data_IF_356327736179
#
_entry.id   IF_356327736179
#
_cell.length_a   1.000
_cell.length_b   1.000
_cell.length_c   1.000
_cell.angle_alpha   90.00
_cell.angle_beta   90.00
_cell.angle_gamma   90.00
#
_symmetry.space_group_name_H-M   'P 1'
#
loop_
_entity.id
_entity.type
_entity.pdbx_description
1 polymer ?
#
# COMPACT_ATOMS: atom_id res chain seq x y z
N UNK A 1 2.00 3.12 -10.56
CA UNK A 1 1.31 1.92 -9.47
C UNK A 1 0.36 2.07 -8.82
N UNK A 2 -0.52 0.87 -8.70
CA UNK A 2 -1.87 0.86 -7.96
C UNK A 2 -1.76 -0.54 -7.49
N UNK A 3 -2.36 -0.63 -6.67
CA UNK A 3 -3.47 -2.05 -6.45
C UNK A 3 -4.85 -1.79 -5.79
N UNK A 4 -5.55 -3.01 -5.73
CA UNK A 4 -6.79 -2.80 -5.57
C UNK A 4 -7.16 -3.87 -3.97
N UNK A 5 -8.43 -3.42 -3.21
CA UNK A 5 -8.67 -4.65 -2.36
C UNK A 5 -9.91 -4.57 -2.88
N UNK A 6 -10.35 -5.92 -3.04
CA UNK A 6 -11.39 -6.76 -3.34
C UNK A 6 -12.39 -7.25 -2.10
N UNK A 7 -13.48 -7.15 -1.74
CA UNK A 7 -14.21 -7.25 -0.35
C UNK A 7 -15.57 -7.14 -0.53
N UNK A 8 -16.04 -7.72 0.27
CA UNK A 8 -17.89 -7.73 0.23
C UNK A 8 -18.30 -7.05 1.48
N UNK A 9 -17.03 -6.88 2.29
CA UNK A 9 -17.32 -5.59 3.31
C UNK A 9 -16.58 -4.04 2.67
N UNK A 10 -16.78 -3.35 3.43
CA UNK A 10 -16.17 -2.13 4.28
C UNK A 10 -16.32 -2.02 5.68
N UNK A 11 -15.01 -1.62 5.99
CA UNK A 11 -14.70 -0.90 7.34
C UNK A 11 -15.24 0.39 7.67
N UNK A 12 -16.07 0.44 8.44
CA UNK A 12 -16.89 1.53 9.08
C UNK A 12 -16.06 3.08 9.08
N UNK A 13 -15.06 3.00 9.63
CA UNK A 13 -14.35 4.30 9.82
C UNK A 13 -12.70 4.03 9.41
N UNK A 14 -11.86 5.12 9.90
CA UNK A 14 -10.31 4.77 9.60
C UNK A 14 -9.64 4.41 11.02
N UNK A 15 -10.54 4.83 11.80
CA UNK A 15 -10.07 4.51 13.09
C UNK A 15 -10.18 2.66 12.94
N UNK A 16 -11.35 2.31 12.52
CA UNK A 16 -11.11 0.61 12.54
C UNK A 16 -10.47 -0.08 11.69
N UNK A 17 -9.60 0.70 10.28
CA UNK A 17 -8.65 0.69 9.81
C UNK A 17 -7.35 0.87 10.66
N UNK A 18 -7.04 1.82 11.58
CA UNK A 18 -6.31 1.83 12.13
C UNK A 18 -5.75 0.47 13.28
N UNK A 19 -6.85 0.29 13.59
CA UNK A 19 -7.31 -1.11 14.65
C UNK A 19 -6.63 -2.06 13.87
N UNK A 20 -7.18 -2.38 12.74
CA UNK A 20 -6.73 -3.47 11.90
C UNK A 20 -5.25 -3.49 11.38
N UNK A 21 -4.63 -2.52 11.08
CA UNK A 21 -2.93 -2.07 11.06
C UNK A 21 -2.32 -2.35 12.21
N UNK A 22 -2.87 -1.92 13.23
CA UNK A 22 -2.68 -2.22 14.53
C UNK A 22 -2.19 -3.77 15.05
N UNK A 23 -3.57 -4.37 14.81
CA UNK A 23 -3.70 -6.07 14.80
C UNK A 23 -2.38 -6.58 14.03
N UNK A 24 -2.47 -6.32 12.99
CA UNK A 24 -1.45 -6.87 11.86
C UNK A 24 -0.03 -6.78 12.48
N UNK A 25 0.43 -5.95 13.56
CA UNK A 25 1.41 -5.53 13.72
C UNK A 25 2.23 -4.36 12.59
N UNK A 26 1.70 -4.31 11.84
CA UNK A 26 2.44 -3.21 11.27
C UNK A 26 2.59 -1.18 11.72
N UNK A 27 4.16 -1.41 11.24
CA UNK A 27 4.41 -0.27 11.67
C UNK A 27 3.80 1.59 10.76
N UNK A 28 2.26 1.36 10.90
CA UNK A 28 2.02 2.01 9.97
C UNK A 28 1.06 3.24 10.93
N UNK A 29 1.19 4.15 10.63
CA UNK A 29 0.02 5.47 11.39
C UNK A 29 -0.80 5.97 9.90
N UNK A 30 -1.92 5.93 9.80
CA UNK A 30 -2.71 6.87 9.20
C UNK A 30 -3.05 8.42 10.08
N UNK A 31 -2.26 9.45 9.38
CA UNK A 31 -3.16 10.99 9.49
C UNK A 31 -4.25 11.18 9.15
N UNK A 32 -5.26 11.75 9.95
CA UNK A 32 -6.70 11.35 9.08
C UNK A 32 -7.47 12.10 10.03
N UNK A 33 -7.76 12.96 9.36
CA UNK A 33 -9.72 14.02 9.82
C UNK A 33 -10.37 13.50 8.41
N UNK A 34 -10.48 13.15 7.60
CA UNK A 34 -11.33 12.87 6.19
C UNK A 34 -12.40 11.38 6.96
N UNK A 35 -13.86 11.24 6.96
CA UNK A 35 -14.35 10.68 6.96
C UNK A 35 -14.33 9.43 5.66
N UNK A 36 -14.30 7.96 6.73
CA UNK A 36 -14.07 6.65 5.41
C UNK A 36 -14.85 6.68 4.19
N UNK A 37 -15.93 7.39 3.96
CA UNK A 37 -16.79 7.16 2.91
C UNK A 37 -16.47 8.21 2.04
N UNK A 38 -15.60 9.33 2.40
CA UNK A 38 -15.36 10.37 1.63
C UNK A 38 -14.05 10.35 1.17
N UNK A 39 -13.47 8.90 1.44
CA UNK A 39 -11.90 8.76 1.05
C UNK A 39 -11.74 8.97 -0.70
N UNK A 40 -10.77 10.19 -0.82
CA UNK A 40 -10.66 10.42 -2.45
C UNK A 40 -9.24 11.05 -2.44
N UNK A 41 -8.56 10.84 -3.22
CA UNK A 41 -7.14 11.31 -3.33
C UNK A 41 -6.27 11.38 -2.31
N UNK A 42 -5.44 11.88 -2.08
CA UNK A 42 -3.79 11.56 -0.99
C UNK A 42 -4.65 11.24 0.41
N UNK A 43 -4.06 10.24 0.79
CA UNK A 43 -4.09 9.62 2.40
C UNK A 43 -2.81 10.21 2.85
N UNK A 44 -2.41 10.75 3.69
CA UNK A 44 -1.30 11.06 4.84
C UNK A 44 -1.09 9.66 5.27
N UNK A 45 -0.06 9.64 5.25
CA UNK A 45 0.45 8.25 6.40
C UNK A 45 2.30 8.52 7.08
N UNK A 46 2.11 7.54 7.95
CA UNK A 46 3.59 7.37 8.94
C UNK A 46 3.65 6.22 8.77
N UNK A 47 5.02 5.82 8.01
CA UNK A 47 5.66 4.26 7.91
C UNK A 47 6.80 4.80 8.54
N UNK A 48 7.17 3.60 10.27
CA UNK A 48 8.20 3.77 10.46
C UNK A 48 8.75 5.34 10.68
N UNK A 49 8.28 6.34 11.20
CA UNK A 49 8.13 7.66 12.10
C UNK A 49 8.53 8.36 10.54
N UNK A 50 8.36 7.51 9.24
CA UNK A 50 8.52 8.69 7.92
C UNK A 50 7.23 8.76 7.22
N UNK A 51 7.27 9.96 7.35
CA UNK A 51 5.46 10.61 6.67
C UNK A 51 5.75 10.45 5.21
N UNK A 52 4.32 9.83 4.43
CA UNK A 52 4.43 9.52 3.08
C UNK A 52 2.81 9.88 3.02
N UNK A 53 2.05 9.01 1.66
CA UNK A 53 0.99 9.50 1.18
C UNK A 53 1.17 8.71 -0.11
N UNK A 54 -0.06 8.22 -0.08
CA UNK A 54 -0.30 7.00 -1.03
C UNK A 54 -1.90 7.93 -1.52
N UNK A 55 -2.83 7.72 -2.95
CA UNK A 55 -4.00 8.03 -3.12
C UNK A 55 -4.66 6.87 -2.45
N UNK A 56 -6.18 7.18 -2.32
CA UNK A 56 -6.84 6.06 -1.55
C UNK A 56 -8.61 6.59 -1.97
N UNK A 57 -9.29 6.09 -3.40
CA UNK A 57 -10.13 5.66 -3.66
C UNK A 57 -11.45 4.95 -3.83
N UNK A 58 -12.23 4.94 -3.43
CA UNK A 58 -13.43 3.99 -3.82
C UNK A 58 -14.05 3.73 -5.07
N UNK A 59 -13.81 2.33 -5.65
CA UNK A 59 -14.27 2.52 -6.96
C UNK A 59 -15.08 0.94 -7.01
N UNK A 60 -15.85 1.36 -7.57
CA UNK A 60 -16.39 -0.01 -9.05
C UNK A 60 -16.18 -0.87 -8.92
N UNK A 61 -16.25 -2.09 -8.35
CA UNK A 61 -15.54 -3.40 -8.43
C UNK A 61 -16.52 -3.59 -9.67
N UNK A 62 -17.31 -4.19 -10.19
CA UNK A 62 -17.68 -4.45 -11.29
C UNK A 62 -17.68 -4.05 -12.34
N UNK A 63 -16.81 -2.72 -12.45
CA UNK A 63 -16.36 -1.93 -13.61
C UNK A 63 -15.12 -2.51 -13.79
N UNK A 64 -14.28 -2.09 -12.66
CA UNK A 64 -12.87 -3.00 -12.26
C UNK A 64 -12.60 -4.16 -13.00
N UNK A 65 -13.49 -5.16 -12.26
CA UNK A 65 -13.44 -6.41 -13.01
C UNK A 65 -13.79 -6.61 -14.96
N UNK A 66 -14.41 -6.03 -15.19
CA UNK A 66 -15.31 -5.91 -16.61
C UNK A 66 -13.97 -5.44 -17.28
N UNK A 67 -12.99 -4.20 -16.83
CA UNK A 67 -11.79 -3.62 -17.62
C UNK A 67 -10.61 -4.60 -17.62
N UNK A 68 -10.39 -5.57 -16.55
CA UNK A 68 -9.43 -6.37 -16.11
C UNK A 68 -9.40 -7.42 -16.83
N UNK A 69 -9.77 -7.91 -18.11
CA UNK A 69 -10.46 -9.25 -18.36
C UNK A 69 -8.90 -10.51 -18.30
N UNK A 70 -7.59 -9.84 -18.26
CA UNK A 70 -6.39 -10.73 -18.25
C UNK A 70 -6.40 -11.27 -16.62
N UNK A 71 -7.20 -10.71 -15.96
CA UNK A 71 -6.90 -10.86 -13.89
C UNK A 71 -8.18 -12.19 -14.45
N UNK A 72 -7.52 -13.63 -13.59
CA UNK A 72 -8.28 -14.59 -13.44
C UNK A 72 -8.96 -13.99 -11.86
N UNK A 73 -10.15 -12.99 -11.81
CA UNK A 73 -11.05 -13.54 -10.50
C UNK A 73 -11.70 -15.05 -10.02
N UNK A 74 -11.33 -14.93 -8.86
CA UNK A 74 -12.03 -16.20 -8.10
C UNK A 74 -13.46 -15.89 -8.12
N UNK A 75 -14.11 -14.62 -7.79
CA UNK A 75 -15.72 -14.37 -7.71
C UNK A 75 -15.87 -12.87 -8.25
N UNK A 76 -17.43 -12.86 -8.09
CA UNK A 76 -17.26 -11.49 -8.08
C UNK A 76 -17.71 -10.89 -7.20
N UNK A 77 -16.43 -9.70 -6.53
CA UNK A 77 -16.77 -8.87 -5.51
C UNK A 77 -17.71 -7.96 -5.54
N UNK A 78 -17.97 -6.75 -4.69
CA UNK A 78 -18.81 -6.11 -4.09
C UNK A 78 -17.87 -5.07 -4.06
N UNK A 79 -17.15 -4.66 -3.68
CA UNK A 79 -16.40 -3.21 -3.58
C UNK A 79 -15.46 -3.64 -3.45
N UNK A 80 -14.42 -1.86 -4.10
CA UNK A 80 -13.02 -2.08 -4.72
C UNK A 80 -12.54 -0.94 -3.98
N UNK A 81 -11.24 -0.62 -3.04
CA UNK A 81 -10.44 0.44 -2.42
C UNK A 81 -9.44 0.00 -3.44
N UNK A 82 -9.03 1.63 -4.08
CA UNK A 82 -7.95 1.26 -4.52
C UNK A 82 -6.88 2.10 -4.30
N UNK A 83 -5.61 2.05 -4.45
CA UNK A 83 -4.42 1.92 -3.65
C UNK A 83 -3.41 2.86 -4.96
N UNK A 84 -2.81 3.94 -5.00
CA UNK A 84 -1.82 4.42 -6.41
C UNK A 84 -0.85 5.45 -5.34
N UNK A 85 0.02 5.26 -6.19
CA UNK A 85 1.44 5.86 -5.40
C UNK A 85 2.25 6.14 -6.96
N UNK A 86 3.11 6.90 -6.86
CA UNK A 86 4.32 7.03 -8.08
C UNK A 86 5.34 6.44 -7.28
N UNK A 87 6.75 7.29 -7.79
CA UNK A 87 8.17 6.53 -7.55
C UNK A 87 8.43 6.27 -6.06
N UNK A 88 8.13 6.91 -5.33
CA UNK A 88 8.06 7.30 -4.05
C UNK A 88 8.14 5.87 -3.23
N UNK A 89 8.86 4.59 -3.23
CA UNK A 89 9.14 3.43 -2.41
C UNK A 89 8.25 3.25 -1.47
N UNK A 90 8.44 4.23 -0.35
CA UNK A 90 8.07 4.29 1.08
C UNK A 90 5.77 4.50 0.97
N UNK A 91 5.99 5.29 -0.30
CA UNK A 91 4.58 5.09 -0.78
C UNK A 91 4.11 4.19 -0.47
N UNK A 92 4.59 2.92 -1.76
CA UNK A 92 4.27 1.86 -2.20
C UNK A 92 3.92 1.35 -1.17
N UNK A 93 5.24 1.19 -0.49
CA UNK A 93 5.28 0.05 1.23
C UNK A 93 4.25 0.35 1.98
N UNK A 94 3.59 1.75 2.60
CA UNK A 94 2.51 1.95 2.60
C UNK A 94 1.25 1.90 2.35
N UNK A 95 1.06 1.79 1.05
CA UNK A 95 0.13 1.22 0.20
C UNK A 95 -0.26 -0.37 0.26
N UNK A 96 0.46 -1.03 0.09
CA UNK A 96 1.10 -2.55 0.60
C UNK A 96 0.13 -2.90 2.02
N UNK A 97 0.47 -2.08 2.54
CA UNK A 97 0.78 -2.47 4.37
C UNK A 97 -0.70 -2.12 4.23
N UNK A 98 -1.05 -0.60 4.21
CA UNK A 98 -2.80 -0.25 4.21
C UNK A 98 -3.73 -1.60 3.70
N UNK A 99 -3.41 -1.39 2.44
CA UNK A 99 -3.66 -2.62 1.69
C UNK A 99 -4.18 -4.14 2.48
N UNK A 100 -3.10 -4.97 2.56
CA UNK A 100 -3.31 -5.95 3.76
C UNK A 100 -4.02 -5.88 4.95
N UNK A 101 -3.60 -5.23 5.75
CA UNK A 101 -4.65 -4.45 7.07
C UNK A 101 -6.10 -4.76 6.67
N UNK A 102 -7.13 -4.20 5.44
CA UNK A 102 -8.17 -4.07 5.11
C UNK A 102 -8.34 -5.23 4.44
N UNK A 103 -7.77 -5.47 3.94
CA UNK A 103 -8.25 -7.25 3.20
C UNK A 103 -8.49 -8.47 4.59
N UNK A 104 -7.28 -7.94 5.25
CA UNK A 104 -7.53 -8.97 6.90
C UNK A 104 -8.77 -8.69 7.16
N UNK A 105 -8.96 -7.60 7.53
CA UNK A 105 -10.40 -6.81 8.42
C UNK A 105 -11.32 -6.79 7.52
N UNK A 106 -12.03 -7.02 6.43
CA UNK A 106 -12.66 -7.71 5.40
C UNK A 106 -13.25 -9.21 4.78
N UNK A 107 -11.98 -10.06 5.11
CA UNK A 107 -12.00 -11.01 4.58
C UNK A 107 -11.81 -11.14 2.78
N UNK A 108 -11.26 -9.91 2.58
CA UNK A 108 -10.82 -9.54 1.11
C UNK A 108 -9.95 -9.88 0.45
N UNK A 109 -9.44 -9.57 -0.91
CA UNK A 109 -8.33 -10.11 -1.38
C UNK A 109 -7.52 -9.18 -1.91
N UNK A 110 -6.19 -9.05 -2.36
CA UNK A 110 -5.67 -7.61 -3.16
C UNK A 110 -5.73 -8.05 -4.51
N UNK A 111 -5.58 -6.82 -5.42
CA UNK A 111 -5.12 -7.15 -6.80
C UNK A 111 -3.83 -6.36 -7.03
N UNK A 112 -2.77 -7.07 -7.92
CA UNK A 112 -1.43 -6.55 -7.61
C UNK A 112 -1.73 -6.39 -9.23
N UNK A 113 -1.96 -5.19 -9.60
CA UNK A 113 -1.74 -4.57 -11.04
C UNK A 113 -0.18 -4.93 -11.51
N UNK A 114 0.46 -4.42 -10.79
CA UNK A 114 2.19 -4.71 -11.35
C UNK A 114 2.30 -6.36 -12.18
N UNK A 115 1.59 -7.35 -11.46
CA UNK A 115 1.69 -8.24 -11.59
C UNK A 115 0.49 -9.10 -12.44
N UNK A 116 -0.75 -8.22 -12.54
CA UNK A 116 -1.65 -8.45 -13.16
C UNK A 116 -2.09 -9.61 -12.39
N UNK A 117 -2.65 -10.28 -11.06
CA UNK A 117 -2.94 -11.08 -10.09
C UNK A 117 -3.50 -10.94 -9.00
N UNK A 118 -3.94 -11.98 -7.96
CA UNK A 118 -5.11 -11.06 -6.90
C UNK A 118 -3.69 -11.98 -6.13
N UNK A 119 -3.32 -11.68 -5.02
CA UNK A 119 -2.28 -11.85 -3.94
C UNK A 119 -3.18 -12.07 -2.71
N UNK A 120 -2.23 -12.47 -1.93
CA UNK A 120 -2.53 -13.13 -0.33
C UNK A 120 -2.67 -11.50 0.55
N UNK A 121 -3.18 -11.40 1.47
CA UNK A 121 -2.72 -10.17 2.38
C UNK A 121 -1.25 -10.60 3.31
N UNK A 122 -0.96 -11.42 3.04
CA UNK A 122 0.34 -12.10 3.67
C UNK A 122 1.69 -11.80 2.84
N UNK A 123 1.18 -12.10 1.52
CA UNK A 123 2.08 -11.46 0.68
C UNK A 123 2.48 -9.91 0.51
N UNK A 124 1.24 -9.13 0.72
CA UNK A 124 1.10 -8.00 0.39
C UNK A 124 2.13 -7.19 1.37
N UNK A 125 2.25 -7.85 2.73
CA UNK A 125 2.82 -7.51 3.84
C UNK A 125 4.49 -8.08 3.93
N UNK A 126 4.41 -8.68 2.85
CA UNK A 126 6.13 -9.24 2.52
C UNK A 126 6.62 -8.39 1.52
N UNK A 127 5.71 -7.59 0.66
CA UNK A 127 5.63 -6.77 -0.70
C UNK A 127 6.36 -5.35 -0.17
N UNK A 128 5.13 -4.97 1.01
CA UNK A 128 5.77 -3.53 1.64
C UNK A 128 7.29 -3.83 2.57
N UNK A 129 7.60 -4.91 3.26
CA UNK A 129 8.70 -5.13 4.16
C UNK A 129 9.92 -4.94 3.17
N UNK A 130 9.60 -5.63 2.00
CA UNK A 130 10.45 -5.67 1.13
C UNK A 130 11.12 -4.69 0.14
N UNK A 131 10.27 -3.37 -0.19
CA UNK A 131 10.02 -2.33 -0.61
C UNK A 131 10.63 -1.30 0.55
N UNK A 132 10.53 -1.67 1.42
CA UNK A 132 11.10 -0.68 2.42
C UNK A 132 12.27 -0.86 2.92
N UNK A 133 12.84 -2.11 3.06
CA UNK A 133 14.07 -2.59 2.63
C UNK A 133 14.81 -2.01 1.60
N UNK A 134 14.21 -2.51 0.63
CA UNK A 134 14.79 -1.51 -0.86
C UNK A 134 15.42 0.04 -0.60
N UNK A 135 14.42 0.67 -0.01
CA UNK A 135 14.58 1.88 0.27
C UNK A 135 16.12 2.06 1.07
N UNK A 136 16.41 1.72 2.49
CA UNK A 136 17.41 1.35 2.99
C UNK A 136 18.41 0.87 2.43
N UNK A 137 18.32 0.12 1.52
CA UNK A 137 19.47 -0.83 1.16
C UNK A 137 20.04 0.81 -0.62
N UNK A 138 19.12 1.56 -0.79
CA UNK A 138 19.30 2.36 -1.62
C UNK A 138 19.97 3.44 -0.90
N UNK A 139 19.54 4.15 -0.02
CA UNK A 139 20.38 5.08 0.71
C UNK A 139 22.02 4.69 1.56
N UNK A 140 21.85 3.63 2.51
CA UNK A 140 23.24 3.28 1.62
C UNK A 140 24.21 2.82 1.61
N UNK A 141 23.92 2.22 0.11
CA UNK A 141 24.55 2.56 -1.30
C UNK A 141 24.98 4.19 -1.73
N UNK A 142 24.16 4.84 -1.93
CA UNK A 142 24.53 6.03 -2.03
C UNK A 142 25.33 6.62 -1.37
N UNK A 143 25.23 6.55 -0.06
CA UNK A 143 25.82 6.90 1.12
C UNK A 143 27.76 6.65 1.44
N UNK A 144 27.72 5.32 0.96
CA UNK A 144 29.02 4.03 0.51
C UNK A 144 29.50 4.75 -0.60
N UNK A 145 29.14 5.19 -1.79
CA UNK A 145 29.42 6.03 -3.15
C UNK A 145 29.86 7.69 -2.42
N UNK A 146 28.90 8.05 -1.85
CA UNK A 146 29.48 9.16 -1.89
C UNK A 146 30.91 9.50 -1.07
N UNK A 147 30.79 8.93 0.07
CA UNK A 147 31.93 8.99 1.33
C UNK A 147 33.24 7.86 0.38
N UNK A 148 33.18 7.27 -0.57
CA UNK A 148 34.62 7.22 -1.65
C UNK A 148 34.98 7.81 -2.61
N UNK A 149 33.81 9.03 -2.71
CA UNK A 149 34.67 10.09 -3.35
C UNK A 149 34.98 11.17 -2.86
N UNK A 150 34.81 11.60 -1.80
CA UNK A 150 34.98 12.62 -0.79
C UNK A 150 36.62 11.61 -0.43
N UNK A 151 36.65 10.41 -0.05
CA UNK A 151 37.74 9.92 0.29
C UNK A 151 39.25 10.14 -1.16
N UNK A 152 38.62 10.40 -1.94
CA UNK A 152 39.32 10.33 -3.01
C UNK A 152 39.86 11.63 -3.59
N UNK A 153 38.98 12.99 -3.47
CA UNK A 153 39.36 14.26 -3.54
C UNK A 153 40.14 15.05 -2.09
N UNK A 154 40.43 13.84 -1.48
CA UNK A 154 41.66 14.60 -0.37
C UNK A 154 42.70 14.37 -0.72
N UNK A 155 43.76 15.19 -0.68
CA UNK A 155 45.35 15.15 -1.21
C UNK A 155 46.41 13.97 -0.38
#
# INVERSE_FOLDING_TARGET
METYVLSDRRLASVEAWQEAIDLAGLPLRMSQATPFSELQGALPVVLERRPTAFECDHCDAKELMAELSEVAFDRPWTFALAFRWGADVYAGASAYAAAAAYALATDGVILDCEEAKLISPERAIEISRELAQSEALIHEAVRRVMELYQNKSQP
#
